data_IF_370889545994
#
_entry.id   IF_370889545994
#
_cell.length_a   1.000
_cell.length_b   1.000
_cell.length_c   1.000
_cell.angle_alpha   90.00
_cell.angle_beta   90.00
_cell.angle_gamma   90.00
#
_symmetry.space_group_name_H-M   'P 1'
#
loop_
_entity.id
_entity.type
_entity.pdbx_description
1 polymer ?
#
# COMPACT_ATOMS: atom_id res chain seq x y z
N UNK A 1 16.80 3.01 -6.95
CA UNK A 1 16.25 3.80 -7.52
C UNK A 1 14.57 3.34 -7.46
N UNK A 2 13.71 4.29 -7.62
CA UNK A 2 12.47 3.88 -7.32
C UNK A 2 11.19 4.97 -8.05
N UNK A 3 10.44 4.28 -8.38
CA UNK A 3 9.26 4.95 -8.98
C UNK A 3 8.78 6.38 -8.24
N UNK A 4 7.92 7.21 -9.24
CA UNK A 4 7.98 8.82 -8.11
C UNK A 4 5.72 8.15 -8.12
N UNK A 5 5.12 9.07 -7.29
CA UNK A 5 3.72 9.01 -6.99
C UNK A 5 3.45 9.38 -8.70
N UNK A 6 3.76 10.32 -9.38
CA UNK A 6 3.46 10.90 -10.66
C UNK A 6 3.41 10.41 -11.31
N UNK A 7 4.50 9.26 -11.70
CA UNK A 7 4.73 7.94 -12.36
C UNK A 7 3.03 6.49 -11.88
N UNK A 8 2.80 6.65 -10.41
CA UNK A 8 2.01 5.35 -9.85
C UNK A 8 0.48 5.67 -10.34
N UNK A 9 0.27 7.31 -10.77
CA UNK A 9 -0.94 7.79 -10.87
C UNK A 9 -1.65 7.34 -12.25
N UNK A 10 -0.58 7.24 -12.82
CA UNK A 10 -0.62 6.79 -14.26
C UNK A 10 -1.43 5.50 -14.61
N UNK A 11 -0.95 4.20 -13.17
CA UNK A 11 -1.29 3.07 -13.89
C UNK A 11 -2.42 2.88 -12.95
N UNK A 12 -3.46 2.05 -13.95
CA UNK A 12 -5.01 1.98 -13.57
C UNK A 12 -4.81 1.26 -12.50
N UNK A 13 -4.26 -0.01 -11.35
CA UNK A 13 -4.52 -0.77 -10.69
C UNK A 13 -3.71 -1.50 -9.76
N UNK A 14 -2.91 -0.65 -9.46
CA UNK A 14 -1.55 -0.96 -8.84
C UNK A 14 -1.71 -2.03 -7.52
N UNK A 15 -1.31 -2.61 -7.64
CA UNK A 15 -1.24 -3.97 -6.51
C UNK A 15 -0.11 -4.33 -5.81
N UNK A 16 -0.37 -4.01 -4.32
CA UNK A 16 0.39 -4.16 -3.23
C UNK A 16 0.34 -5.51 -2.14
N UNK A 17 1.53 -6.76 -2.55
CA UNK A 17 1.86 -7.65 -2.05
C UNK A 17 2.55 -7.56 -0.87
N UNK A 18 2.00 -7.97 0.13
CA UNK A 18 2.23 -7.71 1.74
C UNK A 18 2.34 -8.84 2.56
N UNK A 19 3.99 -9.55 2.60
CA UNK A 19 3.96 -10.43 3.61
C UNK A 19 4.87 -10.34 5.13
N UNK A 20 4.53 -11.16 5.76
CA UNK A 20 4.69 -10.84 7.50
C UNK A 20 4.49 -10.25 8.16
N UNK A 21 3.66 -10.44 9.56
CA UNK A 21 3.07 -9.84 10.56
C UNK A 21 3.31 -8.47 11.04
N UNK A 22 4.77 -8.19 10.57
CA UNK A 22 5.72 -6.66 11.28
C UNK A 22 5.18 -5.86 10.66
N UNK A 23 4.00 -6.06 9.72
CA UNK A 23 3.43 -4.56 8.71
C UNK A 23 2.17 -4.26 9.03
N UNK A 24 1.52 -5.08 10.15
CA UNK A 24 0.01 -4.91 9.92
C UNK A 24 -0.39 -3.36 11.02
N UNK A 25 0.45 -2.80 11.25
CA UNK A 25 0.23 -1.75 11.89
C UNK A 25 0.17 -0.31 10.88
N UNK A 26 1.41 -0.32 10.08
CA UNK A 26 1.87 0.41 8.83
C UNK A 26 0.17 0.11 7.98
N UNK A 27 -0.05 -0.98 7.57
CA UNK A 27 -1.45 -1.43 6.47
C UNK A 27 -2.56 -1.14 6.91
N UNK A 28 -2.62 -0.81 8.82
CA UNK A 28 -3.70 -0.49 9.19
C UNK A 28 -4.07 1.08 8.86
N UNK A 29 -2.77 1.97 8.95
CA UNK A 29 -3.13 3.30 8.55
C UNK A 29 -3.04 3.53 6.76
N UNK A 30 -2.48 2.70 6.09
CA UNK A 30 -2.95 2.16 4.87
C UNK A 30 -4.14 2.75 4.93
N UNK A 31 -5.30 1.59 5.38
CA UNK A 31 -6.77 1.86 4.98
C UNK A 31 -7.00 2.62 5.40
N UNK A 32 -6.36 3.22 6.70
CA UNK A 32 -7.26 4.48 7.34
C UNK A 32 -6.49 5.59 6.13
N UNK A 33 -6.13 5.44 5.31
CA UNK A 33 -5.68 6.83 4.18
C UNK A 33 -4.81 7.81 5.32
N UNK A 34 -3.83 7.56 6.15
CA UNK A 34 -2.99 8.35 7.07
C UNK A 34 -2.26 9.74 6.28
N UNK A 35 -2.75 10.38 6.16
CA UNK A 35 -1.91 11.54 5.21
C UNK A 35 -0.57 11.78 5.92
N UNK A 36 0.00 11.20 6.75
CA UNK A 36 1.42 10.62 7.25
C UNK A 36 1.93 9.66 6.68
N UNK A 37 1.09 8.49 6.57
CA UNK A 37 2.13 7.45 5.75
C UNK A 37 2.81 7.97 4.51
N UNK A 38 3.99 7.34 4.72
CA UNK A 38 4.80 7.59 2.92
C UNK A 38 3.42 6.85 2.01
N UNK A 39 3.53 5.47 2.48
CA UNK A 39 2.72 4.58 1.19
C UNK A 39 1.31 5.26 0.88
N UNK A 40 0.75 5.65 1.72
CA UNK A 40 -0.83 6.65 1.02
C UNK A 40 -0.54 7.22 -0.18
N UNK A 41 0.89 8.14 0.58
CA UNK A 41 1.14 9.87 0.01
C UNK A 41 1.65 9.18 -1.26
N UNK A 42 2.08 7.73 -1.75
CA UNK A 42 2.50 7.58 -2.64
C UNK A 42 1.52 6.81 -3.71
N UNK A 43 0.61 6.85 -3.29
CA UNK A 43 -0.75 6.32 -4.12
C UNK A 43 -2.36 6.86 -4.29
N UNK A 44 -1.80 8.07 -3.45
CA UNK A 44 -3.50 8.77 -3.26
C UNK A 44 -3.99 9.45 -4.49
N UNK A 45 -2.90 9.64 -5.81
CA UNK A 45 -3.26 9.84 -6.73
C UNK A 45 -3.86 8.52 -7.54
N UNK A 46 -3.54 7.22 -7.02
CA UNK A 46 -4.13 6.53 -7.96
C UNK A 46 -5.88 5.84 -7.90
N UNK A 47 -6.35 5.53 -9.24
CA UNK A 47 -7.62 5.35 -9.18
C UNK A 47 -8.22 4.20 -7.79
N UNK A 48 -7.72 3.50 -8.19
CA UNK A 48 -7.75 2.24 -7.22
C UNK A 48 -6.22 1.93 -6.66
N UNK A 49 -6.29 0.70 -5.61
CA UNK A 49 -5.55 0.26 -4.69
C UNK A 49 -5.66 -0.92 -4.27
N UNK A 50 -4.92 -2.31 -5.10
CA UNK A 50 -4.89 -3.21 -4.30
C UNK A 50 -4.23 -3.87 -3.65
N UNK A 51 -4.22 -4.59 -2.18
CA UNK A 51 -3.71 -5.00 -1.34
C UNK A 51 -3.96 -6.68 -0.81
N UNK A 52 -2.78 -7.31 -1.22
CA UNK A 52 -2.86 -8.60 -0.67
C UNK A 52 -1.83 -8.99 0.47
N UNK A 53 -2.66 -9.38 1.27
CA UNK A 53 -1.90 -9.41 2.87
C UNK A 53 -1.54 -11.21 2.75
N UNK A 54 -0.62 -11.69 3.33
CA UNK A 54 -0.54 -12.64 3.91
C UNK A 54 -1.58 -12.92 5.40
N UNK A 55 -2.56 -13.62 5.00
CA UNK A 55 -3.61 -14.23 6.19
C UNK A 55 -2.26 -14.74 7.13
N UNK A 56 -1.81 -14.23 8.42
CA UNK A 56 -0.97 -14.78 9.56
C UNK A 56 -1.69 -16.45 9.82
N UNK A 57 -1.55 -17.20 8.85
CA UNK A 57 -1.70 -18.51 9.84
C UNK A 57 -0.61 -19.18 10.78
N UNK A 58 -1.34 -18.62 11.99
CA UNK A 58 -0.57 -18.83 13.30
C UNK A 58 -0.10 -20.60 13.01
N UNK A 59 1.29 -20.74 12.91
CA UNK A 59 1.83 -22.12 13.01
C UNK A 59 2.30 -21.83 14.42
#
# INVERSE_FOLDING_TARGET
MSVTPEFLSRVGEPVFVVAGGGKRAALASLVAQDPRLTAWRAVEGCVRVELWMEDGAQG
#
